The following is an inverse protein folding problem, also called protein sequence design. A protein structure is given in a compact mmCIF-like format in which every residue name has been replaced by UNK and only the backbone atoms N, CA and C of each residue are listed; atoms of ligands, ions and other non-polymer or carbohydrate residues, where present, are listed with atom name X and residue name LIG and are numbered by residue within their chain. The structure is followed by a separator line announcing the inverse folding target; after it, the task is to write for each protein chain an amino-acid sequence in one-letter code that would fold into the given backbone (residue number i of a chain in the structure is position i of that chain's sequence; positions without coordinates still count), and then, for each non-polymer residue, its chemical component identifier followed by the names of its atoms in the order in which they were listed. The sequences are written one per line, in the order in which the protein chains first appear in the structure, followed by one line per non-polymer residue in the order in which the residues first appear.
data_IF_591578081991
#
_entry.id   IF_591578081991
#
_cell.length_a   1.000
_cell.length_b   1.000
_cell.length_c   1.000
_cell.angle_alpha   90.00
_cell.angle_beta   90.00
_cell.angle_gamma   90.00
#
_symmetry.space_group_name_H-M   'P 1'
#
loop_
_entity.id
_entity.type
_entity.pdbx_description
1 polymer ?
#
# COMPACT_ATOMS: atom_id res chain seq x y z
N UNK A 1 -20.47 -12.41 10.75
CA UNK A 1 -18.82 -12.07 11.64
C UNK A 1 -17.14 -12.32 10.40
N UNK A 2 -18.10 -13.64 9.77
CA UNK A 2 -16.64 -14.10 8.93
C UNK A 2 -15.86 -12.67 8.13
N UNK A 3 -17.31 -12.16 6.93
CA UNK A 3 -16.93 -11.35 6.35
C UNK A 3 -16.19 -9.86 6.98
N UNK A 4 -16.64 -9.21 8.48
CA UNK A 4 -16.33 -8.29 8.95
C UNK A 4 -14.49 -9.13 9.44
N UNK A 5 -14.63 -10.09 9.56
CA UNK A 5 -13.21 -10.71 10.15
C UNK A 5 -12.14 -10.58 8.91
N UNK A 6 -12.55 -10.80 7.66
CA UNK A 6 -11.76 -10.93 6.36
C UNK A 6 -11.20 -9.60 5.95
N UNK A 7 -12.58 -8.19 5.86
CA UNK A 7 -12.00 -6.82 5.96
C UNK A 7 -11.27 -6.81 6.69
N UNK A 8 -11.55 -6.77 8.19
CA UNK A 8 -10.35 -6.33 8.60
C UNK A 8 -8.82 -6.95 8.46
N UNK A 9 -8.72 -7.92 8.11
CA UNK A 9 -7.46 -8.47 7.55
C UNK A 9 -6.90 -8.05 6.04
N UNK A 10 -7.77 -7.50 5.16
CA UNK A 10 -7.61 -6.59 4.34
C UNK A 10 -6.46 -5.31 4.59
N UNK A 11 -7.56 -4.60 5.78
CA UNK A 11 -6.85 -3.23 5.80
C UNK A 11 -5.69 -3.30 6.39
N UNK A 12 -5.24 -4.77 7.38
CA UNK A 12 -3.95 -5.06 7.68
C UNK A 12 -3.13 -5.47 6.44
N UNK A 13 -3.32 -5.92 5.55
CA UNK A 13 -2.93 -6.64 4.33
C UNK A 13 -2.12 -4.84 3.85
N UNK A 14 -2.88 -4.28 3.37
CA UNK A 14 -2.95 -2.78 2.90
C UNK A 14 -2.22 -1.72 3.64
N UNK A 15 -2.31 -2.12 4.97
CA UNK A 15 -1.31 -1.30 5.47
C UNK A 15 0.54 -2.07 5.37
N UNK A 16 0.16 -3.69 5.69
CA UNK A 16 1.23 -3.78 5.50
C UNK A 16 2.09 -3.38 3.78
N UNK A 17 0.91 -3.41 3.10
CA UNK A 17 2.03 -3.22 1.89
C UNK A 17 1.98 -1.49 1.44
N UNK A 18 1.67 -0.41 2.31
CA UNK A 18 1.96 0.67 2.25
C UNK A 18 3.72 0.44 2.76
N UNK A 19 3.73 -0.01 4.15
CA UNK A 19 4.66 -0.41 4.58
C UNK A 19 5.95 -1.37 4.08
N UNK A 20 5.55 -2.00 3.47
CA UNK A 20 6.39 -2.29 2.34
C UNK A 20 6.85 -1.41 1.28
N UNK A 21 6.08 -0.61 0.46
CA UNK A 21 6.83 0.09 -0.24
C UNK A 21 7.09 1.41 -0.05
N UNK A 22 7.04 1.64 1.02
CA UNK A 22 8.01 2.93 2.09
C UNK A 22 10.08 2.18 2.50
N UNK A 23 9.71 0.87 3.00
CA UNK A 23 10.98 0.13 3.82
C UNK A 23 11.39 -0.77 3.07
N UNK A 24 10.63 -1.44 1.77
CA UNK A 24 11.26 -2.62 1.09
C UNK A 24 12.52 -2.52 0.68
N UNK A 25 13.07 -0.95 -0.17
CA UNK A 25 14.24 -0.65 -0.49
C UNK A 25 15.33 -1.10 0.60
N UNK A 26 15.30 -1.19 2.03
CA UNK A 26 16.04 -1.48 2.68
C UNK A 26 15.89 -3.25 2.26
N UNK A 27 15.36 -3.95 2.60
CA UNK A 27 15.16 -5.08 2.66
C UNK A 27 15.58 -5.72 0.80
N UNK A 28 15.11 -5.26 -0.32
CA UNK A 28 15.58 -5.74 -1.05
C UNK A 28 16.99 -5.23 -1.77
N UNK A 29 17.59 -4.63 -0.52
CA UNK A 29 19.23 -4.29 -1.03
C UNK A 29 19.83 -5.57 -0.38
N UNK A 30 19.32 -6.68 0.06
CA UNK A 30 19.71 -8.00 0.63
C UNK A 30 19.35 -9.25 -0.34
N UNK A 31 17.90 -8.68 -0.52
CA UNK A 31 17.14 -10.42 -1.32
C UNK A 31 16.74 -9.76 -2.51
N UNK A 32 17.19 -9.97 -4.10
CA UNK A 32 16.92 -9.79 -5.22
C UNK A 32 15.14 -10.38 -5.28
N UNK A 33 14.90 -11.29 -4.83
CA UNK A 33 13.20 -11.74 -4.72
C UNK A 33 12.67 -10.35 -4.48
N UNK A 34 12.61 -10.32 -3.31
CA UNK A 34 12.20 -8.69 -2.60
C UNK A 34 12.16 -7.27 -3.43
N UNK A 35 13.28 -7.22 -3.81
CA UNK A 35 13.91 -5.80 -4.65
C UNK A 35 12.51 -6.20 -6.19
N UNK A 36 12.58 -7.48 -6.85
CA UNK A 36 11.58 -7.48 -8.22
C UNK A 36 9.97 -7.47 -7.67
N UNK A 37 9.81 -7.57 -6.41
CA UNK A 37 8.30 -7.10 -5.74
C UNK A 37 8.54 -5.67 -5.67
N UNK A 38 9.57 -5.10 -4.54
CA UNK A 38 9.26 -4.23 -4.09
C UNK A 38 9.32 -2.86 -5.49
N UNK A 39 10.22 -3.33 -6.99
CA UNK A 39 10.05 -2.52 -7.77
C UNK A 39 8.30 -2.79 -8.31
N UNK A 40 8.33 -4.09 -8.80
CA UNK A 40 6.67 -4.18 -9.07
C UNK A 40 5.69 -3.94 -8.32
N UNK A 41 5.55 -3.39 -7.01
CA UNK A 41 4.97 -3.04 -6.37
C UNK A 41 4.68 -1.10 -6.93
N UNK A 42 6.17 -0.72 -6.63
CA UNK A 42 5.91 0.77 -7.08
C UNK A 42 5.52 1.42 -8.67
N UNK A 43 5.84 0.41 -9.87
CA UNK A 43 5.32 0.16 -10.35
C UNK A 43 3.39 0.20 -10.64
N UNK A 44 3.01 -0.49 -10.13
CA UNK A 44 1.61 -0.78 -10.00
C UNK A 44 0.87 0.17 -9.07
N UNK A 45 1.39 1.07 -8.36
CA UNK A 45 0.94 2.07 -7.34
C UNK A 45 0.98 3.30 -8.16
N UNK A 46 2.24 3.68 -8.84
CA UNK A 46 2.33 4.45 -9.95
C UNK A 46 1.23 4.72 -11.29
N UNK A 47 1.01 3.53 -11.43
CA UNK A 47 -0.15 3.26 -12.44
C UNK A 47 -1.75 3.24 -12.08
N UNK A 48 -1.69 2.84 -11.11
CA UNK A 48 -3.20 3.21 -10.54
C UNK A 48 -3.35 4.59 -9.85
N UNK A 49 -2.35 5.43 -9.74
CA UNK A 49 -2.38 6.69 -9.87
C UNK A 49 -2.48 7.50 -10.70
N UNK A 50 -1.68 7.13 -11.90
CA UNK A 50 -2.27 8.07 -13.25
C UNK A 50 -3.72 7.89 -13.67
N UNK A 51 -4.31 6.44 -13.30
CA UNK A 51 -5.28 6.31 -13.98
C UNK A 51 -6.43 6.50 -12.81
N UNK A 52 -6.31 7.38 -11.67
CA UNK A 52 -7.02 7.60 -10.68
C UNK A 52 -8.25 6.35 -10.34
N UNK A 53 -7.04 5.43 -10.56
CA UNK A 53 -7.64 4.34 -9.73
C UNK A 53 -7.65 4.09 -8.31
N UNK A 54 -8.92 4.11 -7.30
CA UNK A 54 -8.37 3.14 -5.87
C UNK A 54 -7.96 1.81 -5.85
N UNK A 55 -7.35 1.80 -5.16
CA UNK A 55 -6.20 0.61 -4.40
C UNK A 55 -7.50 -0.78 -4.72
N UNK A 56 -7.16 -1.65 -5.44
CA UNK A 56 -7.86 -2.92 -5.40
C UNK A 56 -8.20 -3.85 -3.71
N UNK A 57 -7.26 -3.51 -3.45
CA UNK A 57 -7.27 -3.67 -1.37
C UNK A 57 -8.67 -3.55 -1.21
N UNK A 58 -8.57 -1.57 -1.26
CA UNK A 58 -10.03 -0.96 -1.07
C UNK A 58 -11.12 -1.49 -1.61
N UNK A 59 -11.63 -1.79 -2.59
CA UNK A 59 -12.43 -2.33 -3.01
C UNK A 59 -12.75 -3.18 -2.59
N UNK A 60 -11.98 -4.63 -2.40
CA UNK A 60 -12.41 -5.72 -1.61
C UNK A 60 -12.59 -5.67 -0.51
N UNK A 61 -11.70 -4.61 0.22
CA UNK A 61 -12.58 -4.00 1.80
C UNK A 61 -14.22 -3.95 1.62
N UNK A 62 -14.17 -2.68 1.01
CA UNK A 62 -15.37 -1.99 1.16
C UNK A 62 -16.55 -3.47 0.46
N UNK A 63 -16.19 -3.78 -0.12
CA UNK A 63 -17.21 -5.20 -0.69
C UNK A 63 -17.20 -6.09 0.65
N UNK A 64 -16.26 -6.66 1.35
CA UNK A 64 -16.69 -7.47 2.66
C UNK A 64 -17.35 -6.71 3.64
N UNK A 65 -17.30 -5.49 3.59
CA UNK A 65 -17.53 -4.92 4.83
C UNK A 65 -19.83 -4.49 4.01
N UNK A 66 -19.75 -4.83 3.12
CA UNK A 66 -21.19 -4.64 2.72
C UNK A 66 -21.87 -6.12 2.95
N UNK A 67 -20.86 -6.56 2.59
CA UNK A 67 -21.50 -8.52 2.65
C UNK A 67 -21.54 -8.44 4.37
N UNK A 68 -21.08 -8.10 5.10
CA UNK A 68 -21.03 -8.17 6.54
C UNK A 68 -22.81 -7.31 7.08
N UNK A 69 -22.56 -6.24 6.64
CA UNK A 69 -23.88 -5.58 7.10
C UNK A 69 -23.83 -4.27 6.16
N UNK A 70 -25.00 -3.70 5.27
CA UNK A 70 -25.39 -3.06 4.35
C UNK A 70 -25.26 -1.34 4.80
N UNK A 71 -25.67 -1.59 6.25
CA UNK A 71 -26.10 -0.25 7.24
C UNK A 71 -25.03 0.16 7.74
N UNK A 72 -23.79 -0.44 8.00
CA UNK A 72 -22.78 -0.12 9.05
C UNK A 72 -21.34 0.39 8.38
N UNK A 73 -21.67 1.81 7.75
CA UNK A 73 -20.47 1.97 6.96
C UNK A 73 -18.83 2.44 8.28
N UNK A 74 -19.12 1.29 9.34
CA UNK A 74 -17.83 1.63 10.08
C UNK A 74 -18.73 0.04 10.62
N UNK A 75 -17.67 -1.42 10.42
CA UNK A 75 -17.72 -2.09 11.32
C UNK A 75 -16.61 -2.70 11.64
N UNK A 76 -15.18 -2.22 11.74
CA UNK A 76 -14.01 -2.33 12.20
C UNK A 76 -14.36 -2.45 13.63
N UNK A 77 -12.67 -3.38 14.13
CA UNK A 77 -12.47 -3.08 15.43
C UNK A 77 -11.89 -1.64 15.61
N UNK A 78 -11.69 -1.38 17.26
CA UNK A 78 -10.84 -0.31 17.33
C UNK A 78 -9.70 -0.38 16.80
N UNK A 79 -8.40 -0.83 16.55
CA UNK A 79 -7.88 -0.67 16.21
C UNK A 79 -7.83 -0.62 14.81
N UNK A 80 -8.64 -1.58 14.58
CA UNK A 80 -8.86 -1.12 12.47
C UNK A 80 -9.10 -0.08 12.27
N UNK A 81 -9.97 0.65 12.88
CA UNK A 81 -10.24 2.33 13.26
C UNK A 81 -8.80 3.08 12.96
N UNK A 82 -8.37 3.09 13.84
CA UNK A 82 -7.05 3.90 13.89
C UNK A 82 -5.81 3.23 12.58
N UNK A 83 -6.11 2.17 12.01
CA UNK A 83 -4.88 1.87 10.72
C UNK A 83 -5.78 2.55 9.68
N UNK A 84 -7.32 2.17 9.56
CA UNK A 84 -8.09 3.04 8.27
C UNK A 84 -7.76 4.69 8.21
N UNK A 85 -7.69 5.12 9.62
CA UNK A 85 -7.60 6.65 9.20
C UNK A 85 -5.98 7.19 8.75
N UNK A 86 -4.97 6.05 9.27
CA UNK A 86 -3.96 6.25 8.31
C UNK A 86 -3.88 5.79 6.98
N UNK A 87 -4.58 4.67 6.38
CA UNK A 87 -4.55 4.56 5.11
C UNK A 87 -4.99 5.48 4.39
N UNK A 88 -6.56 6.09 4.83
CA UNK A 88 -7.24 6.53 4.25
C UNK A 88 -7.45 8.61 4.83
N UNK A 89 -6.20 8.89 4.77
CA UNK A 89 -5.55 9.88 4.63
C UNK A 89 -6.14 11.39 3.93
N UNK A 90 -7.00 12.53 4.01
CA UNK A 90 -7.14 13.29 3.20
C UNK A 90 -6.19 13.74 2.81
N UNK A 91 -5.44 13.76 1.96
CA UNK A 91 -4.30 14.24 0.83
C UNK A 91 -4.94 14.26 -0.27
N UNK A 92 -4.74 15.71 -0.92
CA UNK A 92 -5.01 15.69 -2.31
C UNK A 92 -4.34 15.03 -3.21
N UNK A 93 -4.68 14.07 -4.28
CA UNK A 93 -4.51 12.83 -5.23
C UNK A 93 -3.07 13.50 -6.18
N UNK A 94 -2.43 14.77 -6.24
CA UNK A 94 -1.35 15.58 -6.40
C UNK A 94 -0.37 15.25 -5.95
N UNK A 95 -0.41 15.67 -4.28
CA UNK A 95 0.31 15.54 -2.97
C UNK A 95 0.82 14.09 -3.15
N UNK A 96 -0.13 13.40 -2.87
CA UNK A 96 -0.04 11.40 -2.87
C UNK A 96 0.95 11.06 -4.04
N UNK A 97 0.78 11.62 -5.05
CA UNK A 97 1.48 11.76 -6.12
C UNK A 97 2.84 11.91 -6.55
N UNK A 98 3.03 13.19 -5.54
CA UNK A 98 4.50 14.11 -5.50
C UNK A 98 5.14 12.94 -4.58
N UNK A 99 4.66 12.38 -3.54
CA UNK A 99 5.49 11.98 -2.01
C UNK A 99 5.69 10.15 -2.94
N UNK A 100 4.66 9.62 -4.13
CA UNK A 100 4.82 8.73 -4.70
C UNK A 100 6.44 8.28 -5.69
N UNK A 101 5.95 9.67 -6.32
CA UNK A 101 7.35 9.94 -7.22
C UNK A 101 8.67 9.90 -6.35
N UNK A 102 8.63 10.89 -5.76
CA UNK A 102 9.83 11.06 -4.43
C UNK A 102 10.51 9.42 -4.32
N UNK A 103 9.01 8.47 -3.48
CA UNK A 103 9.58 7.46 -2.95
C UNK A 103 10.25 6.46 -4.05
N UNK A 104 9.29 6.51 -5.66
CA UNK A 104 10.33 5.82 -6.30
C UNK A 104 11.52 6.18 -6.57
N UNK A 105 11.81 7.42 -6.91
CA UNK A 105 13.12 8.68 -7.32
C UNK A 105 14.38 7.82 -6.29
N UNK A 106 14.01 7.96 -5.06
CA UNK A 106 14.47 7.51 -3.64
C UNK A 106 14.99 5.96 -3.63
N UNK A 107 13.81 5.28 -3.73
CA UNK A 107 14.14 3.72 -4.11
C UNK A 107 15.16 3.55 -4.72
N UNK A 108 14.90 4.15 -6.70
CA UNK A 108 15.78 3.77 -7.69
C UNK A 108 17.12 4.31 -7.27
N UNK A 109 17.55 4.97 -6.40
CA UNK A 109 18.72 5.96 -6.25
C UNK A 109 19.69 4.79 -4.99
N UNK A 110 18.82 4.49 -4.19
CA UNK A 110 19.57 3.51 -3.30
C UNK A 110 19.75 1.87 -3.80
N UNK A 111 18.78 1.61 -4.96
CA UNK A 111 19.56 0.24 -5.90
C UNK A 111 19.70 0.43 -6.65
N UNK A 112 20.68 1.42 -7.36
CA UNK A 112 21.49 1.78 -8.16
C UNK A 112 22.85 2.17 -7.52
N UNK A 113 22.87 2.56 -6.27
CA UNK A 113 24.33 2.44 -5.60
C UNK A 113 24.43 1.18 -5.02
N UNK A 114 23.85 0.49 -4.55
CA UNK A 114 24.33 -0.98 -4.03
C UNK A 114 24.62 -1.59 -5.65
N UNK A 115 24.19 -1.31 -7.09
CA UNK A 115 25.02 -1.99 -7.58
C UNK A 115 26.48 -1.53 -7.90
N UNK A 116 26.54 -0.45 -8.24
CA UNK A 116 27.80 0.68 -8.05
C UNK A 116 28.92 0.05 -7.49
N UNK A 117 28.74 -0.38 -5.85
CA UNK A 117 29.78 -1.14 -5.24
C UNK A 117 29.72 -2.14 -4.95
N UNK A 118 29.10 -2.79 -6.18
CA UNK A 118 29.16 -4.40 -6.26
C UNK A 118 29.81 -4.68 -7.73
N UNK A 119 30.37 -3.63 -8.42
CA UNK A 119 30.63 -3.83 -9.67
C UNK A 119 32.45 -3.13 -9.43
#
# INVERSE_FOLDING_TARGET
MFYRLAADFVVIIHFIWILFLIFGVFIGRRYSVVKMFHIAGLGFVVTIQIFSWYCPLTHLEVWLRQRHDSSLSYSGSFIIHYIERLIYIELSPQIIFVLTMLLVVFSLYFYILKKAVRA
#
